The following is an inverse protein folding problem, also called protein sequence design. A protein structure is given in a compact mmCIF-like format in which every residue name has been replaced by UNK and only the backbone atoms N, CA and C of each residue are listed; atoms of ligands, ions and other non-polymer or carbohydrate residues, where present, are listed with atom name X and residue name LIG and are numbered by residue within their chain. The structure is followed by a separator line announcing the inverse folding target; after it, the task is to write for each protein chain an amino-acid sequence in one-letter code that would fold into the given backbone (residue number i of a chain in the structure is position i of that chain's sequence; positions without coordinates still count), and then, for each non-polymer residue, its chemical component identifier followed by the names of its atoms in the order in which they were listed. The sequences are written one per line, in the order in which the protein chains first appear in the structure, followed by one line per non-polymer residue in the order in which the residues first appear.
data_IF_131009658916
#
_entry.id   IF_131009658916
#
_cell.length_a   1.000
_cell.length_b   1.000
_cell.length_c   1.000
_cell.angle_alpha   90.00
_cell.angle_beta   90.00
_cell.angle_gamma   90.00
#
_symmetry.space_group_name_H-M   'P 1'
#
loop_
_entity.id
_entity.type
_entity.pdbx_description
1 polymer ?
#
# COMPACT_ATOMS: atom_id res chain seq x y z
N UNK A 1 38.28 73.04 8.63
CA UNK A 1 38.67 73.39 10.18
C UNK A 1 37.58 72.34 10.33
N UNK A 2 37.51 71.79 11.51
CA UNK A 2 36.27 70.63 11.68
C UNK A 2 34.92 71.48 12.64
N UNK A 3 33.94 70.88 12.56
CA UNK A 3 33.08 70.58 13.90
C UNK A 3 32.10 69.63 13.75
N UNK A 4 32.16 68.39 14.32
CA UNK A 4 31.37 67.48 14.92
C UNK A 4 29.93 68.04 14.92
N UNK A 5 29.05 67.11 14.61
CA UNK A 5 27.57 67.27 15.09
C UNK A 5 26.71 66.10 15.07
N UNK A 6 26.85 65.61 16.80
CA UNK A 6 26.23 64.82 17.47
C UNK A 6 25.04 64.17 17.15
N UNK A 7 24.42 62.78 16.19
CA UNK A 7 22.94 62.44 16.42
C UNK A 7 22.50 61.54 16.88
N UNK A 8 21.74 61.68 17.68
CA UNK A 8 20.65 61.75 18.81
C UNK A 8 20.11 60.00 18.58
N UNK A 9 20.32 59.11 19.22
CA UNK A 9 19.98 57.53 19.14
C UNK A 9 18.58 57.73 19.18
N UNK A 10 17.81 57.72 19.08
CA UNK A 10 16.05 57.42 19.01
C UNK A 10 15.78 56.13 19.30
N UNK A 11 15.72 55.83 20.93
CA UNK A 11 15.05 54.43 20.81
C UNK A 11 13.47 53.97 20.61
N UNK A 12 13.80 52.80 19.51
CA UNK A 12 12.37 52.78 19.30
C UNK A 12 12.14 51.50 19.98
N UNK A 13 11.10 51.86 21.13
CA UNK A 13 10.47 50.67 21.87
C UNK A 13 9.83 49.28 20.90
N UNK A 14 10.49 48.45 20.52
CA UNK A 14 10.10 47.37 20.09
C UNK A 14 9.05 46.23 20.63
N UNK A 15 8.08 46.25 20.61
CA UNK A 15 7.21 45.76 21.55
C UNK A 15 7.17 44.35 20.61
N UNK A 16 7.67 43.81 21.25
CA UNK A 16 7.68 42.26 21.68
C UNK A 16 6.57 41.22 21.47
N UNK A 17 5.49 42.02 20.29
CA UNK A 17 4.26 40.89 20.72
C UNK A 17 5.18 39.17 20.85
N UNK A 18 5.08 38.87 22.16
CA UNK A 18 4.71 37.32 22.24
C UNK A 18 4.10 36.01 21.31
N UNK A 19 4.37 36.63 20.59
CA UNK A 19 3.54 35.32 19.08
C UNK A 19 5.03 33.84 19.49
N UNK A 20 4.67 33.42 20.36
CA UNK A 20 5.40 32.07 20.45
C UNK A 20 4.49 31.39 19.41
N UNK A 21 5.36 31.33 17.88
CA UNK A 21 4.89 30.62 17.37
C UNK A 21 4.96 28.87 17.81
N UNK A 22 3.93 28.48 18.01
CA UNK A 22 4.05 27.26 18.31
C UNK A 22 4.26 26.46 16.82
N UNK A 23 5.25 25.85 17.31
CA UNK A 23 6.42 24.42 16.25
C UNK A 23 5.70 23.64 16.60
N UNK A 24 4.53 23.67 15.24
CA UNK A 24 3.92 22.29 15.39
C UNK A 24 4.76 21.01 15.20
N UNK A 25 5.21 20.65 15.80
CA UNK A 25 5.90 18.91 16.00
C UNK A 25 4.74 17.63 14.74
N UNK A 26 5.75 17.27 14.51
CA UNK A 26 5.86 16.12 13.49
C UNK A 26 5.20 14.92 14.30
N UNK A 27 4.13 14.12 13.48
CA UNK A 27 3.72 13.24 13.76
C UNK A 27 5.07 12.10 13.74
N UNK A 28 5.05 11.15 14.51
CA UNK A 28 6.35 10.69 15.04
C UNK A 28 5.64 9.24 14.76
N UNK A 29 6.04 8.47 13.47
CA UNK A 29 5.71 6.89 13.15
C UNK A 29 7.09 6.33 13.33
N UNK A 30 5.87 4.91 14.03
CA UNK A 30 6.45 3.60 14.15
C UNK A 30 6.09 2.99 12.97
N UNK A 31 6.70 2.27 12.15
CA UNK A 31 6.21 1.07 10.97
C UNK A 31 7.16 -0.05 11.20
N UNK A 32 6.65 -1.41 11.32
CA UNK A 32 6.37 -2.27 11.15
C UNK A 32 6.06 -3.38 9.94
N UNK A 33 6.99 -4.30 9.36
CA UNK A 33 6.71 -4.81 7.94
C UNK A 33 6.73 -3.95 7.17
N UNK A 34 7.32 -3.21 6.82
CA UNK A 34 7.50 -2.17 6.61
C UNK A 34 7.40 -1.96 4.88
N UNK A 35 7.75 -3.53 4.74
CA UNK A 35 8.25 -3.92 3.33
C UNK A 35 9.24 -2.52 2.68
N UNK A 36 8.50 -2.60 1.24
CA UNK A 36 9.64 -1.72 0.79
C UNK A 36 9.01 -0.10 0.62
N UNK A 37 7.92 -0.02 1.61
CA UNK A 37 7.90 1.69 2.51
C UNK A 37 6.31 2.40 1.37
N UNK A 38 6.07 1.36 0.65
CA UNK A 38 4.83 2.18 -0.14
C UNK A 38 3.63 2.56 0.47
N UNK A 39 3.24 2.41 2.01
CA UNK A 39 2.50 2.76 3.61
C UNK A 39 3.24 3.83 3.70
N UNK A 40 4.60 3.88 4.33
CA UNK A 40 5.58 4.73 4.73
C UNK A 40 5.34 6.18 3.79
N UNK A 41 5.69 5.81 2.34
CA UNK A 41 5.87 6.70 1.69
C UNK A 41 4.64 7.67 1.84
N UNK A 42 3.28 6.80 1.27
CA UNK A 42 2.07 7.65 1.90
C UNK A 42 1.54 8.45 3.01
N UNK A 43 1.78 7.88 4.03
CA UNK A 43 1.99 8.81 5.03
C UNK A 43 3.18 10.21 5.53
N UNK A 44 4.22 9.57 4.95
CA UNK A 44 4.91 10.93 4.49
C UNK A 44 4.54 12.00 3.16
N UNK A 45 3.80 11.62 2.35
CA UNK A 45 3.82 12.20 1.33
C UNK A 45 5.04 13.19 0.49
N UNK A 46 4.78 13.92 -0.25
CA UNK A 46 6.06 14.69 -1.12
C UNK A 46 6.17 13.84 -2.33
N UNK A 47 5.39 13.75 -2.98
CA UNK A 47 5.38 12.76 -4.33
C UNK A 47 4.57 13.41 -5.44
N UNK A 48 4.47 13.02 -6.47
CA UNK A 48 3.79 12.89 -7.69
C UNK A 48 3.45 11.84 -8.30
N UNK A 49 2.09 11.52 -8.51
CA UNK A 49 1.97 10.21 -9.49
C UNK A 49 0.99 10.57 -10.29
N UNK A 50 1.45 11.00 -11.93
CA UNK A 50 0.13 10.74 -12.85
C UNK A 50 -0.26 11.88 -12.85
N UNK A 51 0.53 13.14 -12.50
CA UNK A 51 0.28 14.56 -12.75
C UNK A 51 -0.29 15.08 -11.34
N UNK A 52 -0.70 14.08 -10.47
CA UNK A 52 -1.55 14.56 -9.29
C UNK A 52 -0.39 14.67 -7.95
N UNK A 53 -0.62 15.87 -7.74
CA UNK A 53 0.27 16.07 -6.45
C UNK A 53 -0.11 15.52 -4.90
N UNK A 54 0.69 14.64 -4.04
CA UNK A 54 -0.06 14.07 -2.72
C UNK A 54 1.39 14.95 -1.86
N UNK A 55 0.91 16.02 -1.66
CA UNK A 55 1.88 16.69 -0.60
C UNK A 55 2.44 16.54 0.65
N UNK A 56 3.28 16.53 1.02
CA UNK A 56 3.79 16.16 2.60
C UNK A 56 3.05 16.59 3.35
N UNK A 57 3.04 15.74 4.45
CA UNK A 57 2.36 15.39 5.59
C UNK A 57 3.22 15.96 6.57
N UNK A 58 2.85 16.43 7.68
CA UNK A 58 3.67 17.05 9.17
C UNK A 58 4.21 15.77 9.41
N UNK A 59 4.42 14.87 8.86
CA UNK A 59 5.08 13.89 9.81
C UNK A 59 6.65 13.19 9.97
N UNK A 60 6.98 12.22 10.40
CA UNK A 60 7.96 11.53 10.40
C UNK A 60 8.41 9.91 10.93
N UNK A 61 9.07 9.36 10.21
CA UNK A 61 9.12 8.08 10.30
C UNK A 61 10.55 8.05 11.18
N UNK A 62 10.18 7.92 12.33
CA UNK A 62 11.36 7.71 12.93
C UNK A 62 11.65 6.16 13.41
N UNK A 63 10.76 4.86 12.88
CA UNK A 63 11.35 3.60 13.37
C UNK A 63 10.63 2.92 11.87
N UNK A 64 11.44 1.92 11.27
CA UNK A 64 10.80 1.19 10.52
C UNK A 64 11.73 0.36 10.42
N UNK A 65 11.02 -1.14 10.21
CA UNK A 65 11.44 -2.81 10.27
C UNK A 65 10.93 -3.29 9.20
N UNK A 66 11.73 -4.25 8.68
CA UNK A 66 11.38 -5.41 7.90
C UNK A 66 12.64 -6.74 8.18
N UNK A 67 12.33 -7.76 8.13
CA UNK A 67 12.81 -9.44 8.02
C UNK A 67 13.50 -9.57 6.72
N UNK A 68 12.69 -9.18 5.72
CA UNK A 68 12.93 -9.88 4.11
C UNK A 68 14.10 -8.34 3.78
N UNK A 69 15.53 -9.43 3.62
CA UNK A 69 15.99 -8.31 2.96
C UNK A 69 16.22 -7.29 1.54
N UNK A 70 15.30 -7.73 0.65
CA UNK A 70 15.35 -7.20 -0.37
C UNK A 70 13.94 -6.57 -0.22
N UNK A 71 13.01 -6.59 0.80
CA UNK A 71 12.44 -5.49 0.89
C UNK A 71 13.07 -4.38 1.86
N UNK A 72 13.60 -4.60 2.57
CA UNK A 72 14.39 -3.45 3.30
C UNK A 72 15.83 -2.90 2.25
N UNK A 73 16.41 -3.47 1.70
CA UNK A 73 17.46 -3.37 0.75
C UNK A 73 16.37 -1.53 -0.27
N UNK A 74 15.49 -2.68 -0.81
CA UNK A 74 14.53 -1.68 -1.53
C UNK A 74 14.35 -0.72 -1.04
N UNK A 75 13.76 -0.72 0.09
CA UNK A 75 13.32 0.69 1.33
C UNK A 75 14.52 1.54 1.45
N UNK A 76 15.61 1.68 1.30
CA UNK A 76 16.61 2.03 1.68
C UNK A 76 17.12 2.65 1.04
N UNK A 77 16.80 2.03 -0.12
CA UNK A 77 17.64 2.70 -1.43
C UNK A 77 16.79 3.78 -2.76
N UNK A 78 15.96 4.38 -1.69
CA UNK A 78 14.81 5.00 -1.31
C UNK A 78 14.93 6.64 -0.94
N UNK A 79 15.43 7.65 -2.04
CA UNK A 79 15.30 9.34 -0.86
C UNK A 79 14.11 9.56 -0.76
N UNK A 80 13.31 9.24 -1.37
CA UNK A 80 11.70 9.71 -0.50
C UNK A 80 11.39 8.97 0.90
N UNK A 81 12.53 8.10 0.94
CA UNK A 81 11.81 7.48 2.82
C UNK A 81 12.82 7.55 3.81
N UNK A 82 14.44 7.74 2.80
CA UNK A 82 15.62 7.79 3.86
C UNK A 82 15.60 8.90 4.37
N UNK A 83 15.83 10.20 3.03
CA UNK A 83 16.08 11.41 2.95
C UNK A 83 15.84 12.10 4.32
N UNK A 84 14.19 12.29 5.07
CA UNK A 84 14.16 12.82 6.59
C UNK A 84 13.45 11.78 7.49
N UNK A 85 13.72 10.51 7.24
CA UNK A 85 13.39 9.60 7.85
C UNK A 85 14.04 8.51 8.19
N UNK A 86 14.15 7.60 9.05
CA UNK A 86 14.86 6.62 9.72
C UNK A 86 14.74 5.35 8.23
N UNK A 87 15.81 5.13 8.47
CA UNK A 87 16.43 3.93 7.72
C UNK A 87 15.89 2.73 8.34
N UNK A 88 15.15 1.65 7.11
CA UNK A 88 14.59 0.12 7.84
C UNK A 88 15.54 -0.93 7.92
N UNK A 89 15.40 -0.76 9.50
CA UNK A 89 16.34 -1.83 10.24
C UNK A 89 16.16 -3.21 9.47
N UNK A 90 17.19 -4.12 9.20
CA UNK A 90 16.57 -5.58 8.91
C UNK A 90 16.77 -6.34 10.53
N UNK A 91 15.48 -6.53 10.89
CA UNK A 91 15.75 -7.64 11.53
C UNK A 91 14.09 -8.40 11.64
N UNK A 92 14.29 -9.15 12.76
CA UNK A 92 13.03 -9.73 13.30
C UNK A 92 12.10 -9.42 13.91
N UNK A 93 11.13 -8.79 14.43
CA UNK A 93 10.40 -8.03 15.01
C UNK A 93 10.51 -8.55 16.49
N UNK A 94 10.10 -10.00 16.68
CA UNK A 94 10.63 -10.39 18.02
C UNK A 94 11.63 -10.10 18.80
N UNK A 95 12.92 -10.12 17.86
CA UNK A 95 14.22 -9.77 18.49
C UNK A 95 14.45 -8.70 18.82
N UNK A 96 13.63 -7.20 18.68
CA UNK A 96 13.95 -6.29 18.83
C UNK A 96 12.95 -5.61 20.31
N UNK A 97 13.96 -5.60 21.60
CA UNK A 97 13.20 -4.99 22.47
C UNK A 97 12.52 -3.50 21.84
N UNK A 98 11.08 -3.88 22.78
CA UNK A 98 10.50 -2.59 22.71
C UNK A 98 10.51 -1.78 23.27
N UNK A 99 11.54 -1.56 24.15
CA UNK A 99 11.99 0.14 24.71
C UNK A 99 13.26 0.09 23.61
N UNK A 100 14.29 -0.32 23.10
CA UNK A 100 14.85 0.24 22.19
C UNK A 100 14.03 0.94 21.01
N UNK A 101 12.62 0.77 20.58
CA UNK A 101 12.33 1.45 19.52
C UNK A 101 11.60 2.83 20.25
N UNK A 102 12.26 3.90 19.31
CA UNK A 102 11.96 4.98 19.66
C UNK A 102 9.99 5.21 20.15
N UNK A 103 10.21 6.22 20.80
CA UNK A 103 8.81 6.69 21.35
C UNK A 103 7.99 7.34 19.87
N UNK A 104 7.02 6.66 19.93
CA UNK A 104 6.11 7.18 18.84
C UNK A 104 4.35 7.73 18.86
N UNK A 105 4.16 8.43 17.88
CA UNK A 105 2.51 9.28 18.10
C UNK A 105 1.58 7.93 17.30
N UNK A 106 1.79 7.48 16.13
CA UNK A 106 1.49 6.23 15.36
C UNK A 106 1.99 5.18 14.83
N UNK A 107 1.61 4.01 14.74
CA UNK A 107 1.88 3.07 15.00
C UNK A 107 1.27 2.22 13.47
N UNK A 108 1.94 2.24 12.66
CA UNK A 108 2.01 1.24 11.04
C UNK A 108 2.37 -0.14 10.89
N UNK A 109 1.67 -0.71 10.63
CA UNK A 109 1.68 -2.45 10.36
C UNK A 109 1.10 -2.83 9.58
N UNK A 110 1.54 -3.40 8.67
CA UNK A 110 1.16 -4.58 7.16
C UNK A 110 1.78 -5.82 7.61
N UNK A 111 1.55 -6.63 8.59
CA UNK A 111 1.98 -7.88 9.95
C UNK A 111 1.08 -9.10 8.35
N UNK A 112 2.02 -9.99 7.81
CA UNK A 112 1.46 -11.27 7.39
C UNK A 112 0.49 -12.02 7.67
N UNK A 113 -0.82 -12.48 7.18
CA UNK A 113 -1.37 -12.97 7.73
C UNK A 113 -1.42 -14.73 7.54
N UNK A 114 -0.29 -15.17 8.12
CA UNK A 114 -0.51 -16.48 8.91
C UNK A 114 -1.51 -17.06 9.23
N UNK A 115 -1.90 -17.77 8.76
CA UNK A 115 -3.39 -18.24 9.35
C UNK A 115 -2.81 -19.08 10.76
N UNK A 116 -3.20 -18.31 12.06
CA UNK A 116 -2.93 -18.43 13.14
C UNK A 116 -3.32 -20.63 13.82
N UNK A 117 -4.02 -20.45 12.83
CA UNK A 117 -4.20 -23.05 12.79
C UNK A 117 -2.86 -23.45 11.94
N UNK A 118 -2.09 -22.55 11.69
CA UNK A 118 -0.50 -23.59 10.78
C UNK A 118 0.63 -23.71 11.93
N UNK A 119 0.34 -22.74 12.73
CA UNK A 119 1.56 -22.38 13.86
C UNK A 119 2.04 -23.95 14.45
N UNK A 120 0.93 -24.79 14.68
CA UNK A 120 0.65 -25.99 15.69
C UNK A 120 1.25 -27.09 14.52
N UNK A 121 1.45 -27.55 13.63
CA UNK A 121 1.61 -28.36 13.10
C UNK A 121 2.70 -28.89 11.97
N UNK A 122 4.20 -27.98 12.12
CA UNK A 122 5.17 -28.49 11.65
C UNK A 122 6.53 -28.47 12.58
N UNK A 123 6.55 -28.21 13.75
CA UNK A 123 7.63 -27.91 14.89
C UNK A 123 6.89 -28.10 16.25
N UNK A 124 7.33 -29.31 16.65
CA UNK A 124 6.79 -29.50 18.30
C UNK A 124 7.50 -28.62 19.11
N UNK A 125 7.02 -27.88 19.34
CA UNK A 125 7.68 -26.32 20.16
C UNK A 125 6.31 -25.87 21.33
N UNK A 126 6.44 -26.54 22.54
CA UNK A 126 5.55 -26.49 23.42
C UNK A 126 5.73 -24.73 23.66
N UNK A 127 4.75 -24.06 22.58
CA UNK A 127 4.44 -22.17 22.90
C UNK A 127 3.38 -22.31 23.59
N UNK A 128 4.12 -22.37 25.20
CA UNK A 128 3.24 -21.89 26.20
C UNK A 128 2.46 -20.56 26.44
N UNK A 129 3.11 -19.52 25.63
CA UNK A 129 3.17 -18.13 25.60
C UNK A 129 2.08 -17.28 24.52
N UNK A 130 1.65 -18.09 23.87
CA UNK A 130 0.93 -17.86 22.80
C UNK A 130 1.38 -16.92 21.46
N UNK A 131 2.96 -16.60 21.27
CA UNK A 131 3.82 -15.87 20.86
C UNK A 131 4.03 -16.28 19.33
N UNK A 132 2.85 -16.98 19.09
CA UNK A 132 2.22 -17.34 17.81
C UNK A 132 1.52 -16.33 16.08
N UNK A 133 1.45 -15.15 16.87
CA UNK A 133 0.86 -13.72 16.03
C UNK A 133 1.99 -13.03 15.44
N UNK A 134 2.05 -12.44 14.46
CA UNK A 134 3.28 -11.23 14.71
C UNK A 134 1.99 -9.79 14.81
N UNK A 135 0.92 -10.11 15.15
CA UNK A 135 0.67 -9.06 15.56
C UNK A 135 0.34 -8.94 17.17
N UNK A 136 0.93 -9.87 17.62
CA UNK A 136 0.83 -10.01 19.36
C UNK A 136 2.57 -9.13 19.45
N UNK A 137 3.57 -9.26 18.53
CA UNK A 137 4.57 -8.34 18.34
C UNK A 137 4.20 -6.61 18.55
N UNK A 138 3.10 -5.99 17.64
CA UNK A 138 2.38 -5.17 17.35
C UNK A 138 1.75 -4.44 19.09
N UNK A 139 0.93 -5.93 19.27
CA UNK A 139 0.42 -5.77 20.46
C UNK A 139 1.55 -5.57 21.92
N UNK A 140 2.49 -6.01 21.90
CA UNK A 140 3.88 -6.09 22.90
C UNK A 140 4.59 -4.49 22.82
N UNK A 141 4.72 -4.16 21.42
CA UNK A 141 5.11 -2.85 21.60
C UNK A 141 4.42 -1.79 21.95
N UNK A 142 3.54 -1.29 21.67
CA UNK A 142 2.24 -0.41 22.00
C UNK A 142 2.24 -0.55 23.79
N UNK A 143 2.08 -1.88 24.37
CA UNK A 143 1.84 -1.76 25.92
C UNK A 143 2.99 -1.15 26.78
N UNK A 144 4.34 -1.79 25.80
CA UNK A 144 5.75 -1.23 26.51
C UNK A 144 5.75 0.36 26.58
N UNK A 145 5.20 1.05 25.48
CA UNK A 145 5.32 2.16 25.15
C UNK A 145 4.35 2.87 26.19
N UNK A 146 3.06 2.60 26.22
CA UNK A 146 1.73 2.78 27.46
C UNK A 146 2.57 2.74 28.99
N UNK A 147 3.47 1.26 29.10
CA UNK A 147 4.41 1.33 30.58
C UNK A 147 5.05 1.94 30.77
N UNK A 148 5.85 3.06 30.05
CA UNK A 148 6.86 3.75 29.80
C UNK A 148 6.54 5.24 29.96
N UNK A 149 5.67 4.87 30.15
CA UNK A 149 4.37 7.11 29.93
C UNK A 149 4.47 7.14 28.75
N UNK A 150 4.26 6.89 27.63
CA UNK A 150 4.57 7.48 26.52
C UNK A 150 2.95 6.30 25.99
N UNK A 151 1.85 7.02 25.57
CA UNK A 151 0.86 6.13 24.63
C UNK A 151 0.86 6.86 23.46
N UNK A 152 0.87 6.13 22.06
CA UNK A 152 0.71 6.24 20.97
C UNK A 152 -0.78 6.69 20.80
N UNK A 153 -0.83 7.54 20.00
CA UNK A 153 -2.43 8.70 19.51
C UNK A 153 -3.31 7.22 19.19
N UNK A 154 -2.20 6.76 17.82
CA UNK A 154 -3.02 5.68 17.02
C UNK A 154 -2.33 4.73 16.23
N UNK A 155 -3.13 3.63 16.02
CA UNK A 155 -2.16 2.28 15.02
C UNK A 155 -3.07 2.24 14.18
N UNK A 156 -2.37 1.89 12.89
CA UNK A 156 -2.85 1.49 11.97
C UNK A 156 -2.37 -0.16 11.02
N UNK A 157 -3.37 -0.73 10.80
CA UNK A 157 -2.48 -2.34 10.74
C UNK A 157 -4.03 -2.51 9.23
N UNK A 158 -3.06 -3.11 8.96
CA UNK A 158 -3.64 -3.17 7.61
C UNK A 158 -3.13 -5.16 7.45
N UNK A 159 -3.96 -5.51 6.68
CA UNK A 159 -4.01 -7.35 6.27
C UNK A 159 -4.99 -7.52 4.96
N UNK A 160 -4.79 -9.01 4.35
CA UNK A 160 -5.46 -9.12 3.74
C UNK A 160 -6.98 -9.48 3.95
N UNK A 161 -7.46 -9.64 2.95
CA UNK A 161 -9.47 -9.40 2.96
C UNK A 161 -9.60 -11.06 3.77
N UNK A 162 -8.76 -12.18 3.36
CA UNK A 162 -8.42 -13.67 3.82
C UNK A 162 -8.87 -13.44 5.73
N UNK A 163 -8.01 -12.15 6.65
CA UNK A 163 -8.27 -12.48 7.92
C UNK A 163 -10.02 -12.36 8.61
N UNK A 164 -10.57 -11.60 7.49
CA UNK A 164 -12.15 -11.93 8.06
C UNK A 164 -12.46 -13.12 8.17
N UNK A 165 -12.17 -14.39 7.73
CA UNK A 165 -12.35 -15.78 8.03
C UNK A 165 -11.49 -16.48 8.65
N UNK A 166 -10.14 -15.61 9.16
CA UNK A 166 -9.34 -16.18 9.75
C UNK A 166 -10.37 -16.74 11.39
N UNK A 167 -10.06 -17.98 11.43
CA UNK A 167 -10.38 -18.05 13.37
C UNK A 167 -8.95 -18.25 14.07
N UNK A 168 -9.00 -17.73 15.26
CA UNK A 168 -8.19 -18.34 16.59
C UNK A 168 -7.83 -19.90 16.70
N UNK A 169 -6.73 -20.11 17.07
CA UNK A 169 -6.44 -21.92 17.16
C UNK A 169 -7.44 -22.52 17.77
N UNK A 170 -8.48 -21.84 18.69
CA UNK A 170 -9.60 -22.32 19.18
C UNK A 170 -10.84 -23.30 18.26
N UNK A 171 -10.77 -22.57 17.20
CA UNK A 171 -11.51 -22.56 16.28
C UNK A 171 -12.90 -22.32 15.77
N UNK A 172 -12.87 -20.92 17.39
CA UNK A 172 -14.20 -20.64 17.02
C UNK A 172 -14.38 -18.91 16.92
N UNK A 173 -13.30 -18.72 18.15
CA UNK A 173 -12.76 -16.59 17.97
C UNK A 173 -12.33 -16.39 16.71
N UNK A 174 -12.96 -15.09 15.64
CA UNK A 174 -12.44 -14.85 14.51
C UNK A 174 -11.06 -13.88 15.22
N UNK A 175 -10.32 -14.33 14.30
CA UNK A 175 -9.37 -13.30 14.21
C UNK A 175 -9.11 -11.89 14.55
N UNK A 176 -10.19 -10.87 13.91
CA UNK A 176 -10.82 -9.45 13.62
C UNK A 176 -11.22 -9.45 14.79
N UNK A 177 -11.86 -10.18 15.66
CA UNK A 177 -12.70 -9.85 16.94
C UNK A 177 -11.81 -9.97 18.37
N UNK A 178 -10.79 -11.15 18.15
CA UNK A 178 -9.75 -11.17 19.21
C UNK A 178 -8.60 -9.86 18.80
N UNK A 179 -8.60 -8.98 17.60
CA UNK A 179 -7.39 -7.83 17.72
C UNK A 179 -8.16 -7.18 18.37
N UNK A 180 -9.67 -6.84 18.55
CA UNK A 180 -10.48 -5.70 18.68
C UNK A 180 -10.40 -5.59 20.40
N UNK A 181 -10.66 -6.96 20.27
CA UNK A 181 -10.97 -7.16 22.40
C UNK A 181 -9.35 -6.80 23.33
N UNK A 182 -8.25 -7.13 22.47
CA UNK A 182 -7.01 -7.10 22.95
C UNK A 182 -6.60 -5.55 22.73
N UNK A 183 -6.75 -4.58 21.73
CA UNK A 183 -6.52 -3.25 21.68
C UNK A 183 -7.32 -2.41 22.22
N UNK A 184 -8.39 -2.92 22.52
CA UNK A 184 -9.38 -2.51 23.37
C UNK A 184 -9.44 -2.51 25.04
N UNK A 185 -8.51 -3.60 25.21
CA UNK A 185 -8.28 -3.73 26.74
C UNK A 185 -6.80 -2.94 27.25
N UNK A 186 -6.37 -2.55 26.21
CA UNK A 186 -5.28 -1.25 26.14
C UNK A 186 -5.66 0.15 25.68
N UNK A 187 -7.18 0.31 25.50
CA UNK A 187 -7.31 1.73 25.55
C UNK A 187 -7.94 2.26 24.62
N UNK A 188 -7.66 1.53 23.51
CA UNK A 188 -8.01 2.13 21.93
C UNK A 188 -9.08 1.67 21.61
N UNK A 189 -9.83 2.29 21.21
CA UNK A 189 -10.95 2.39 19.63
C UNK A 189 -11.01 1.80 18.88
N UNK A 190 -11.48 0.44 18.28
CA UNK A 190 -10.85 -0.06 17.19
C UNK A 190 -11.75 -0.26 16.01
N UNK A 191 -11.68 0.61 14.67
CA UNK A 191 -12.63 0.12 13.67
C UNK A 191 -11.92 -0.77 12.65
N UNK A 192 -12.80 -1.97 12.02
CA UNK A 192 -12.33 -2.64 10.77
C UNK A 192 -13.14 -2.25 9.89
N UNK A 193 -12.35 -1.97 8.50
CA UNK A 193 -13.22 -2.23 7.39
C UNK A 193 -12.54 -2.97 6.04
N UNK A 194 -13.43 -3.31 5.53
CA UNK A 194 -12.93 -3.72 4.27
C UNK A 194 -12.89 -2.88 3.47
N UNK A 195 -11.98 -2.23 2.25
CA UNK A 195 -11.80 -1.29 1.43
C UNK A 195 -11.52 -1.98 0.05
N UNK A 196 -11.95 -1.05 -1.01
CA UNK A 196 -10.78 -0.95 -2.19
C UNK A 196 -9.86 -0.15 -2.83
N UNK A 197 -8.81 -0.50 -2.88
CA UNK A 197 -7.93 0.31 -2.86
C UNK A 197 -8.17 1.82 -4.70
N UNK A 198 -9.07 0.85 -5.76
CA UNK A 198 -9.98 1.72 -6.02
C UNK A 198 -10.70 2.66 -6.28
N UNK A 199 -11.17 3.03 -5.23
CA UNK A 199 -11.92 3.63 -4.55
C UNK A 199 -10.83 4.77 -3.92
N UNK A 200 -9.74 4.99 -3.79
CA UNK A 200 -8.87 5.94 -3.32
C UNK A 200 -7.37 6.08 -3.92
N UNK A 201 -7.63 6.15 -5.51
CA UNK A 201 -6.95 6.79 -6.09
C UNK A 201 -5.67 5.73 -6.68
N UNK A 202 -5.96 4.15 -6.97
CA UNK A 202 -4.94 3.48 -7.25
C UNK A 202 -5.42 2.49 -8.50
N UNK A 203 -5.05 2.95 -9.28
CA UNK A 203 -5.13 2.06 -11.03
C UNK A 203 -5.60 0.52 -10.66
N UNK A 204 -6.33 0.07 -9.50
CA UNK A 204 -5.91 -1.50 -9.41
C UNK A 204 -7.20 -1.66 -8.62
N UNK A 205 -7.93 -3.01 -8.59
CA UNK A 205 -8.85 -3.52 -7.34
C UNK A 205 -8.35 -4.22 -6.16
N UNK A 206 -7.68 -3.67 -5.56
CA UNK A 206 -7.29 -4.21 -4.38
C UNK A 206 -7.87 -4.25 -3.08
N UNK A 207 -8.08 -5.52 -2.90
CA UNK A 207 -9.48 -5.49 -1.63
C UNK A 207 -8.21 -5.81 -0.46
N UNK A 208 -7.97 -4.68 0.72
CA UNK A 208 -7.52 -4.86 2.23
C UNK A 208 -8.22 -4.62 2.98
N UNK A 209 -8.15 -5.69 4.08
CA UNK A 209 -8.88 -5.05 5.96
C UNK A 209 -8.12 -3.60 6.58
N UNK A 210 -8.55 -2.53 6.71
CA UNK A 210 -7.89 -1.67 7.57
C UNK A 210 -8.45 -1.70 8.92
N UNK A 211 -7.57 -1.88 10.03
CA UNK A 211 -7.70 -1.75 11.06
C UNK A 211 -6.90 -0.16 12.09
N UNK A 212 -8.11 0.52 12.16
CA UNK A 212 -7.43 1.71 13.09
C UNK A 212 -7.76 1.44 14.51
N UNK A 213 -7.08 2.04 15.61
CA UNK A 213 -6.89 2.32 16.88
C UNK A 213 -6.93 3.58 17.10
N UNK A 214 -8.00 4.24 17.55
CA UNK A 214 -7.40 5.51 18.36
C UNK A 214 -7.43 5.57 19.72
N UNK A 215 -6.89 6.09 20.78
CA UNK A 215 -6.18 6.36 22.09
C UNK A 215 -7.40 7.06 22.80
N UNK A 216 -8.58 6.20 23.26
CA UNK A 216 -9.85 6.89 24.13
C UNK A 216 -9.22 7.61 24.87
N UNK A 217 -8.12 8.05 25.58
CA UNK A 217 -7.89 9.51 26.44
C UNK A 217 -7.90 10.63 25.47
N UNK A 218 -7.83 10.41 24.47
CA UNK A 218 -8.26 11.79 23.36
C UNK A 218 -9.46 12.19 23.46
N UNK A 219 -10.33 11.84 23.98
CA UNK A 219 -11.72 11.70 23.79
C UNK A 219 -12.52 12.35 22.10
N UNK A 220 -11.85 11.92 21.00
CA UNK A 220 -12.20 12.37 19.97
C UNK A 220 -13.30 11.24 19.18
N UNK A 221 -13.43 11.43 18.39
CA UNK A 221 -14.43 10.12 17.49
C UNK A 221 -13.49 9.32 16.89
N UNK A 222 -14.13 8.21 17.05
CA UNK A 222 -13.32 6.97 16.32
C UNK A 222 -13.12 7.07 14.87
N UNK A 223 -11.82 6.78 14.34
CA UNK A 223 -12.24 6.90 12.63
C UNK A 223 -13.11 5.97 12.12
N UNK A 224 -13.36 7.15 10.99
CA UNK A 224 -14.82 7.08 10.00
C UNK A 224 -14.18 6.76 8.54
N UNK A 225 -14.72 5.66 8.09
CA UNK A 225 -14.20 5.32 6.90
C UNK A 225 -14.45 6.59 5.72
N UNK A 226 -15.92 7.01 5.48
CA UNK A 226 -16.33 8.68 5.16
C UNK A 226 -15.16 9.87 5.07
N UNK A 227 -14.45 9.55 6.06
CA UNK A 227 -13.44 10.88 6.03
C UNK A 227 -12.47 10.24 4.47
N UNK A 228 -11.98 9.38 4.48
CA UNK A 228 -11.34 8.98 3.59
C UNK A 228 -12.01 9.26 1.66
N UNK A 229 -13.42 9.02 2.07
CA UNK A 229 -14.11 9.65 0.62
C UNK A 229 -14.26 11.18 0.77
N UNK A 230 -14.01 11.94 1.73
CA UNK A 230 -13.65 13.39 1.87
C UNK A 230 -12.88 13.41 1.33
N UNK A 231 -11.74 13.24 1.34
CA UNK A 231 -10.29 13.22 0.99
C UNK A 231 -10.05 12.73 -0.47
N UNK A 232 -10.52 12.07 -1.08
CA UNK A 232 -10.89 11.74 -2.37
C UNK A 232 -11.72 12.62 -2.98
N UNK A 233 -12.98 13.40 -2.61
CA UNK A 233 -13.48 14.42 -3.14
C UNK A 233 -12.64 16.01 -3.22
N UNK A 234 -12.64 16.07 -1.42
CA UNK A 234 -12.21 17.36 -1.38
C UNK A 234 -10.35 17.75 -2.44
N UNK A 235 -9.61 16.44 -2.91
CA UNK A 235 -8.28 16.29 -3.83
C UNK A 235 -8.68 16.57 -4.83
N UNK A 236 -9.71 15.81 -5.43
CA UNK A 236 -9.95 15.64 -6.65
C UNK A 236 -9.19 14.57 -7.12
N UNK A 237 -9.36 13.15 -6.00
CA UNK A 237 -8.35 12.17 -6.09
C UNK A 237 -9.28 11.46 -7.02
N UNK A 238 -8.67 10.64 -8.42
CA UNK A 238 -9.24 9.26 -9.58
C UNK A 238 -9.82 8.80 -8.34
N UNK A 239 -11.23 7.74 -8.94
CA UNK A 239 -11.94 7.00 -8.13
C UNK A 239 -12.74 5.87 -8.88
N UNK A 240 -13.08 4.80 -8.77
CA UNK A 240 -14.12 3.96 -9.20
C UNK A 240 -15.23 4.59 -9.00
N UNK A 241 -15.22 4.76 -7.43
CA UNK A 241 -16.91 4.92 -6.76
C UNK A 241 -17.07 6.31 -6.77
N UNK A 242 -15.75 7.82 -6.48
CA UNK A 242 -16.36 8.79 -5.57
C UNK A 242 -15.67 9.97 -6.37
N UNK A 243 -15.10 9.51 -7.62
CA UNK A 243 -14.67 10.68 -8.37
C UNK A 243 -14.86 10.32 -9.94
N UNK A 244 -13.50 10.56 -10.84
CA UNK A 244 -13.18 9.82 -12.23
C UNK A 244 -12.44 9.10 -12.41
N UNK A 245 -13.13 7.98 -13.11
CA UNK A 245 -12.42 6.73 -13.36
C UNK A 245 -10.90 6.73 -14.19
N UNK A 246 -11.05 7.83 -15.58
CA UNK A 246 -10.38 7.74 -16.56
C UNK A 246 -8.69 7.60 -16.21
N UNK A 247 -8.50 8.53 -14.77
CA UNK A 247 -6.99 8.44 -15.07
C UNK A 247 -6.42 7.01 -14.01
N UNK A 248 -7.68 6.20 -13.46
CA UNK A 248 -7.55 4.78 -12.85
C UNK A 248 -7.27 3.44 -14.31
N UNK A 249 -7.93 3.62 -15.77
CA UNK A 249 -7.87 3.24 -16.78
C UNK A 249 -6.28 2.43 -17.11
N UNK A 250 -6.13 1.39 -17.43
CA UNK A 250 -4.57 0.68 -17.58
C UNK A 250 -3.88 1.46 -19.35
N UNK A 251 -4.83 2.00 -19.85
CA UNK A 251 -4.62 2.76 -20.83
C UNK A 251 -3.80 4.35 -20.46
N UNK A 252 -4.13 4.88 -19.28
CA UNK A 252 -3.75 6.06 -18.59
C UNK A 252 -2.37 5.48 -18.05
N UNK A 253 -2.42 4.58 -17.23
CA UNK A 253 -1.44 4.28 -16.68
C UNK A 253 0.06 3.68 -17.25
N UNK A 254 -0.16 3.15 -18.52
CA UNK A 254 0.59 2.52 -19.29
C UNK A 254 1.28 3.22 -20.08
N UNK A 255 0.76 4.59 -20.40
CA UNK A 255 1.40 5.68 -21.56
C UNK A 255 2.97 6.30 -20.60
N UNK A 256 3.81 5.87 -21.61
CA UNK A 256 4.90 6.78 -22.08
C UNK A 256 5.99 5.39 -20.61
N UNK A 257 5.91 4.77 -20.71
CA UNK A 257 6.43 3.94 -19.79
C UNK A 257 7.54 3.49 -19.64
N UNK A 258 7.68 3.05 -20.90
CA UNK A 258 8.99 3.14 -21.50
C UNK A 258 10.14 4.06 -21.76
N UNK A 259 9.85 4.80 -20.92
CA UNK A 259 10.74 6.13 -21.19
C UNK A 259 11.13 6.31 -19.51
N UNK A 260 10.32 5.35 -18.28
CA UNK A 260 10.59 5.07 -16.88
C UNK A 260 11.76 4.24 -16.62
N UNK A 261 12.37 4.69 -15.55
CA UNK A 261 13.48 4.07 -15.18
C UNK A 261 13.09 2.44 -14.31
N UNK A 262 13.27 1.27 -14.15
CA UNK A 262 13.25 -0.20 -13.85
C UNK A 262 11.94 -0.81 -14.62
N UNK A 263 12.14 -0.25 -15.93
CA UNK A 263 11.36 -1.20 -17.07
C UNK A 263 11.69 -2.43 -17.57
N UNK A 264 12.19 -3.12 -16.46
CA UNK A 264 12.93 -4.41 -16.79
C UNK A 264 11.60 -5.71 -16.75
N UNK A 265 11.64 -6.49 -17.73
CA UNK A 265 10.47 -7.85 -17.80
C UNK A 265 10.82 -9.10 -17.16
N UNK A 266 10.65 -9.31 -16.56
CA UNK A 266 11.18 -10.84 -15.95
C UNK A 266 10.23 -11.87 -17.21
N UNK A 267 10.55 -12.40 -17.85
CA UNK A 267 10.21 -13.89 -18.37
C UNK A 267 9.41 -14.65 -18.21
N UNK A 268 8.53 -15.14 -19.14
CA UNK A 268 7.46 -16.08 -18.64
C UNK A 268 8.61 -17.49 -18.99
N UNK A 269 8.13 -18.75 -17.87
CA UNK A 269 8.43 -20.08 -18.43
C UNK A 269 7.80 -20.06 -19.58
N UNK A 270 8.65 -20.83 -20.73
CA UNK A 270 8.08 -21.51 -21.79
C UNK A 270 6.87 -22.07 -21.89
N UNK A 271 6.21 -23.13 -21.13
CA UNK A 271 4.87 -23.42 -20.84
C UNK A 271 3.45 -22.26 -20.49
N UNK A 272 4.19 -21.53 -19.71
CA UNK A 272 3.28 -20.19 -19.60
C UNK A 272 3.48 -19.07 -20.70
N UNK A 273 4.47 -19.02 -21.63
CA UNK A 273 4.53 -18.04 -22.59
C UNK A 273 3.65 -19.00 -23.83
N UNK A 274 3.13 -20.11 -23.90
CA UNK A 274 2.95 -20.87 -24.97
C UNK A 274 1.32 -20.70 -24.57
N UNK A 275 1.21 -20.52 -23.15
CA UNK A 275 -0.30 -20.35 -23.06
C UNK A 275 -0.94 -19.07 -23.01
N UNK A 276 0.08 -17.93 -22.56
CA UNK A 276 0.24 -16.43 -23.03
C UNK A 276 -0.25 -15.99 -24.11
N UNK A 277 0.23 -16.46 -25.12
CA UNK A 277 0.89 -16.39 -27.02
C UNK A 277 -0.85 -16.92 -27.49
N UNK A 278 -1.30 -17.84 -26.75
CA UNK A 278 -2.63 -18.88 -27.27
C UNK A 278 -3.64 -17.67 -27.22
N UNK A 279 -3.74 -17.15 -25.66
CA UNK A 279 -4.35 -15.96 -25.25
C UNK A 279 -4.76 -14.60 -26.32
N UNK A 280 -3.34 -14.55 -26.35
CA UNK A 280 -3.04 -13.52 -27.50
C UNK A 280 -3.86 -13.60 -28.77
N UNK A 281 -3.57 -14.65 -29.49
CA UNK A 281 -4.23 -14.90 -30.57
C UNK A 281 -5.37 -15.12 -30.81
N UNK A 282 -6.04 -15.36 -29.53
CA UNK A 282 -7.68 -15.62 -29.99
C UNK A 282 -8.50 -13.87 -29.92
N UNK A 283 -7.59 -13.22 -30.79
CA UNK A 283 -7.71 -11.66 -30.54
C UNK A 283 -9.05 -11.06 -31.32
N UNK A 284 -9.98 -10.43 -30.51
CA UNK A 284 -11.22 -9.74 -30.76
C UNK A 284 -10.62 -8.11 -30.80
N UNK A 285 -10.07 -7.51 -31.87
CA UNK A 285 -9.38 -6.10 -31.92
C UNK A 285 -9.13 -5.15 -30.59
N UNK A 286 -8.01 -5.74 -29.80
CA UNK A 286 -7.84 -4.61 -28.83
C UNK A 286 -7.23 -3.45 -29.60
N UNK A 287 -7.77 -2.14 -29.79
CA UNK A 287 -7.29 -1.37 -29.88
C UNK A 287 -6.29 -0.54 -29.11
N UNK A 288 -5.50 0.03 -29.60
CA UNK A 288 -3.93 0.85 -29.40
C UNK A 288 -4.12 1.54 -28.41
N UNK A 289 -3.50 1.91 -27.87
CA UNK A 289 -2.96 2.88 -26.34
C UNK A 289 -3.16 4.08 -27.11
N UNK A 290 -3.07 4.05 -28.36
CA UNK A 290 -3.44 5.67 -29.07
C UNK A 290 -5.00 6.53 -28.84
N UNK A 291 -5.87 5.59 -28.44
CA UNK A 291 -7.38 6.34 -27.84
C UNK A 291 -7.71 6.92 -26.07
N UNK A 292 -6.19 6.56 -25.62
CA UNK A 292 -5.52 7.09 -24.18
C UNK A 292 -4.86 8.10 -24.53
N UNK A 293 -5.36 9.78 -25.03
CA UNK A 293 -4.71 10.51 -25.36
C UNK A 293 -5.24 11.83 -23.74
N UNK A 294 -4.21 12.93 -23.91
CA UNK A 294 -4.79 13.88 -22.72
C UNK A 294 -6.37 14.51 -22.96
N UNK A 295 -6.92 14.17 -22.00
CA UNK A 295 -8.41 14.66 -22.08
C UNK A 295 -9.22 13.84 -22.48
N UNK A 296 -8.90 12.47 -23.12
CA UNK A 296 -9.82 11.50 -23.66
C UNK A 296 -10.92 11.30 -22.82
N UNK A 297 -12.30 10.93 -23.07
CA UNK A 297 -13.16 10.49 -22.27
C UNK A 297 -13.69 8.81 -22.22
N UNK A 298 -14.47 8.68 -21.18
CA UNK A 298 -14.74 7.18 -21.28
C UNK A 298 -15.46 6.81 -22.95
N UNK A 299 -16.41 8.04 -23.02
CA UNK A 299 -17.40 8.02 -24.20
C UNK A 299 -17.15 8.24 -25.38
N UNK A 300 -15.82 8.27 -25.38
CA UNK A 300 -14.48 8.48 -26.88
C UNK A 300 -14.38 7.00 -27.03
N UNK A 301 -14.18 5.79 -26.46
CA UNK A 301 -13.53 4.94 -25.95
C UNK A 301 -14.36 3.76 -26.85
N UNK A 302 -13.71 2.60 -27.47
CA UNK A 302 -14.72 2.15 -28.33
C UNK A 302 -15.26 0.57 -27.55
N UNK A 303 -15.75 0.12 -27.63
CA UNK A 303 -16.15 -1.40 -26.55
C UNK A 303 -15.33 -2.31 -26.35
N UNK A 304 -14.16 -2.64 -27.41
CA UNK A 304 -13.14 -3.41 -27.48
C UNK A 304 -11.80 -2.75 -26.33
N UNK A 305 -12.33 -1.85 -25.91
CA UNK A 305 -11.12 -0.75 -24.92
C UNK A 305 -11.63 -1.92 -23.27
N UNK A 306 -12.87 -2.00 -23.22
CA UNK A 306 -13.20 -2.63 -21.85
C UNK A 306 -13.30 -4.31 -22.07
N UNK A 307 -12.84 -4.68 -23.37
CA UNK A 307 -13.18 -6.58 -22.90
C UNK A 307 -11.97 -7.08 -22.63
N UNK A 308 -11.43 -7.26 -21.63
CA UNK A 308 -10.35 -8.13 -21.09
C UNK A 308 -10.51 -9.57 -21.89
N UNK A 309 -9.31 -10.23 -21.76
CA UNK A 309 -9.40 -11.71 -22.58
C UNK A 309 -8.74 -12.82 -21.18
N UNK A 310 -9.67 -13.93 -21.25
CA UNK A 310 -8.52 -15.12 -20.32
C UNK A 310 -8.58 -16.39 -20.89
N UNK A 311 -8.37 -17.49 -20.51
CA UNK A 311 -7.83 -18.80 -21.22
C UNK A 311 -9.06 -19.44 -21.76
N UNK A 312 -10.51 -18.60 -21.06
CA UNK A 312 -11.44 -19.03 -21.26
C UNK A 312 -12.06 -18.82 -23.13
N UNK A 313 -11.58 -18.02 -23.25
CA UNK A 313 -11.63 -17.05 -24.95
C UNK A 313 -10.80 -18.31 -25.72
N UNK A 314 -9.76 -19.18 -25.41
CA UNK A 314 -9.32 -20.34 -26.14
C UNK A 314 -9.93 -21.65 -26.69
N UNK A 315 -10.83 -21.06 -27.92
CA UNK A 315 -11.29 -22.77 -28.16
C UNK A 315 -10.68 -24.04 -27.66
N UNK A 316 -11.71 -24.61 -27.53
CA UNK A 316 -11.38 -25.96 -26.28
C UNK A 316 -10.25 -26.80 -27.04
N UNK A 317 -10.40 -27.75 -27.95
CA UNK A 317 -9.47 -27.83 -28.96
C UNK A 317 -7.90 -27.53 -28.80
N UNK A 318 -7.86 -26.42 -28.58
CA UNK A 318 -6.40 -25.70 -28.64
C UNK A 318 -5.85 -25.67 -27.17
N UNK A 319 -6.80 -25.90 -26.11
CA UNK A 319 -6.28 -25.94 -24.80
C UNK A 319 -5.38 -27.08 -24.41
N UNK A 320 -4.05 -26.51 -23.54
CA UNK A 320 -4.00 -27.81 -23.34
C UNK A 320 -4.31 -28.81 -22.09
N UNK A 321 -3.63 -29.89 -21.68
CA UNK A 321 -3.98 -30.65 -21.02
C UNK A 321 -4.71 -30.79 -19.46
N UNK A 322 -4.10 -29.41 -18.93
CA UNK A 322 -4.42 -28.38 -17.64
C UNK A 322 -5.39 -27.92 -17.52
N UNK A 323 -5.52 -26.80 -18.86
CA UNK A 323 -6.67 -25.92 -19.14
C UNK A 323 -7.85 -27.09 -19.34
N UNK A 324 -7.78 -28.28 -19.89
CA UNK A 324 -9.21 -28.81 -20.36
C UNK A 324 -9.58 -29.83 -19.32
N UNK A 325 -9.07 -30.12 -18.22
CA UNK A 325 -9.05 -30.40 -16.85
C UNK A 325 -9.79 -29.42 -15.91
N UNK A 326 -9.36 -28.31 -16.17
CA UNK A 326 -10.08 -26.72 -15.38
C UNK A 326 -11.77 -26.87 -16.28
N UNK A 327 -11.75 -26.41 -17.26
CA UNK A 327 -12.82 -26.50 -18.51
C UNK A 327 -13.83 -28.04 -17.93
N UNK A 328 -13.45 -28.73 -18.05
CA UNK A 328 -14.16 -30.00 -17.30
C UNK A 328 -14.66 -30.09 -15.81
N UNK A 329 -13.57 -28.93 -15.30
CA UNK A 329 -14.26 -29.43 -13.66
C UNK A 329 -14.51 -27.51 -13.22
N UNK A 330 -15.13 -27.23 -13.36
CA UNK A 330 -15.05 -25.85 -13.13
C UNK A 330 -15.18 -25.08 -11.30
N UNK A 331 -15.90 -26.39 -10.86
CA UNK A 331 -16.00 -26.64 -9.44
C UNK A 331 -14.55 -26.21 -8.57
N UNK A 332 -13.13 -26.61 -8.91
CA UNK A 332 -12.15 -27.34 -8.56
C UNK A 332 -11.24 -25.91 -8.30
N UNK A 333 -11.85 -25.05 -9.55
CA UNK A 333 -10.80 -23.91 -9.62
C UNK A 333 -11.70 -22.44 -9.80
N UNK A 334 -11.21 -21.52 -8.61
CA UNK A 334 -12.04 -20.61 -8.30
C UNK A 334 -11.35 -19.35 -8.38
N UNK A 335 -9.96 -19.39 -8.99
CA UNK A 335 -9.44 -17.97 -9.21
C UNK A 335 -10.16 -17.01 -10.25
N UNK A 336 -10.40 -15.89 -9.52
CA UNK A 336 -11.11 -15.32 -10.92
C UNK A 336 -10.10 -14.88 -12.01
N UNK A 337 -9.08 -14.33 -11.63
CA UNK A 337 -8.18 -13.82 -12.78
C UNK A 337 -7.03 -14.82 -12.95
N UNK A 338 -7.30 -16.17 -12.84
CA UNK A 338 -6.47 -17.12 -13.61
C UNK A 338 -6.46 -17.04 -15.33
N UNK A 339 -5.59 -16.79 -15.66
CA UNK A 339 -4.59 -16.23 -16.78
C UNK A 339 -5.72 -15.01 -17.48
N UNK A 340 -5.88 -14.21 -16.94
CA UNK A 340 -6.82 -13.08 -16.91
C UNK A 340 -5.98 -11.91 -17.87
N UNK A 341 -6.08 -11.45 -19.26
CA UNK A 341 -5.47 -10.73 -19.95
C UNK A 341 -6.93 -9.01 -19.81
N UNK A 342 -6.39 -7.95 -18.79
CA UNK A 342 -6.68 -6.88 -18.46
C UNK A 342 -7.20 -5.79 -19.88
N UNK A 343 -8.27 -5.19 -20.55
CA UNK A 343 -7.75 -3.89 -21.36
C UNK A 343 -7.59 -2.93 -21.04
N UNK A 344 -7.22 -2.39 -22.16
CA UNK A 344 -6.49 -0.52 -21.24
C UNK A 344 -7.61 0.45 -20.87
N UNK A 345 -9.36 -0.07 -21.10
CA UNK A 345 -10.38 0.43 -20.70
C UNK A 345 -10.63 0.22 -18.98
N UNK A 346 -9.57 -0.59 -18.92
CA UNK A 346 -10.28 -1.90 -17.30
C UNK A 346 -9.19 -1.36 -16.24
N UNK A 347 -9.77 -0.78 -15.14
CA UNK A 347 -8.98 -1.33 -13.72
C UNK A 347 -8.27 -2.36 -13.47
N UNK A 348 -6.78 -2.26 -13.21
CA UNK A 348 -6.37 -3.94 -13.14
C UNK A 348 -7.17 -4.24 -12.23
N UNK A 349 -6.93 -5.74 -12.27
CA UNK A 349 -7.38 -6.50 -10.61
C UNK A 349 -5.81 -6.28 -9.82
N UNK A 350 -5.72 -7.16 -8.43
CA UNK A 350 -5.06 -7.23 -7.25
C UNK A 350 -3.18 -7.66 -7.87
N UNK A 351 -2.44 -7.10 -8.06
CA UNK A 351 -0.87 -7.94 -8.78
C UNK A 351 -0.64 -8.67 -7.12
N UNK A 352 -0.09 -9.81 -7.18
CA UNK A 352 0.29 -10.72 -5.87
C UNK A 352 1.82 -10.42 -6.03
N UNK A 353 2.54 -10.75 -5.12
CA UNK A 353 3.91 -10.95 -4.81
C UNK A 353 4.34 -12.02 -5.34
N UNK A 354 3.93 -13.15 -6.26
CA UNK A 354 4.37 -14.40 -6.77
C UNK A 354 4.57 -13.28 -8.51
N UNK A 355 3.45 -12.44 -9.07
CA UNK A 355 3.34 -12.26 -10.24
C UNK A 355 3.11 -13.00 -11.63
N UNK A 356 2.71 -14.09 -11.09
CA UNK A 356 2.82 -15.01 -12.15
C UNK A 356 0.83 -15.09 -12.40
N UNK A 357 0.89 -15.58 -13.83
CA UNK A 357 -0.41 -15.16 -14.74
C UNK A 357 -1.52 -16.21 -13.92
N UNK A 358 -1.18 -17.25 -13.39
CA UNK A 358 -1.98 -18.25 -13.11
C UNK A 358 -2.80 -17.67 -11.57
N UNK A 359 -2.00 -16.39 -10.77
CA UNK A 359 -2.69 -16.41 -9.63
C UNK A 359 -3.37 -14.63 -9.77
N UNK A 360 -2.65 -13.80 -10.61
CA UNK A 360 -2.82 -12.50 -11.10
C UNK A 360 -3.47 -11.84 -12.32
N UNK A 361 -3.50 -11.29 -12.43
CA UNK A 361 -4.02 -10.46 -14.16
C UNK A 361 -2.66 -9.49 -14.39
N UNK A 362 -1.07 -9.92 -14.49
CA UNK A 362 -0.09 -9.33 -14.99
C UNK A 362 0.85 -9.57 -16.24
N UNK A 363 -0.27 -10.26 -17.07
CA UNK A 363 -0.07 -10.17 -18.50
C UNK A 363 -0.36 -8.43 -19.50
N UNK A 364 0.30 -8.14 -20.09
CA UNK A 364 0.32 -7.03 -20.66
C UNK A 364 -1.29 -6.46 -21.44
N UNK A 365 -1.53 -5.53 -21.77
CA UNK A 365 -2.99 -5.80 -22.46
C UNK A 365 -2.60 -6.06 -24.10
N UNK A 366 -1.98 -6.09 -24.74
CA UNK A 366 -1.81 -6.87 -25.81
C UNK A 366 -0.38 -7.43 -26.39
N UNK A 367 0.58 -6.91 -25.76
CA UNK A 367 1.98 -7.80 -25.99
C UNK A 367 2.02 -8.80 -24.92
N UNK A 368 2.88 -10.31 -25.58
CA UNK A 368 2.88 -11.47 -24.97
C UNK A 368 3.52 -11.30 -24.09
N UNK A 369 3.59 -10.63 -23.12
CA UNK A 369 4.80 -10.70 -22.05
C UNK A 369 4.09 -10.54 -20.68
N UNK A 370 4.75 -10.34 -19.82
CA UNK A 370 4.52 -9.98 -18.02
C UNK A 370 4.51 -8.63 -18.16
N UNK A 371 3.52 -7.32 -17.43
CA UNK A 371 4.01 -6.12 -17.11
C UNK A 371 5.64 -6.30 -16.47
N UNK A 372 6.41 -5.20 -16.84
CA UNK A 372 7.42 -4.87 -16.60
C UNK A 372 7.43 -4.27 -14.72
N UNK A 373 8.19 -4.13 -14.53
CA UNK A 373 8.44 -4.06 -12.98
C UNK A 373 7.88 -2.45 -12.97
N UNK A 374 7.93 -1.28 -13.90
CA UNK A 374 7.37 -0.20 -13.39
C UNK A 374 5.99 0.06 -13.79
N UNK A 375 5.77 -0.93 -14.89
CA UNK A 375 4.37 -1.11 -15.02
C UNK A 375 3.55 -1.72 -13.72
N UNK A 376 4.15 -1.84 -12.75
CA UNK A 376 3.39 -2.92 -11.76
C UNK A 376 3.60 -2.14 -10.75
N UNK A 377 4.55 -1.17 -10.76
CA UNK A 377 4.70 0.37 -9.69
C UNK A 377 3.88 0.87 -9.78
N UNK A 378 3.52 1.64 -11.49
CA UNK A 378 2.53 2.42 -11.63
C UNK A 378 1.08 1.55 -11.01
N UNK A 379 1.05 0.73 -11.45
CA UNK A 379 -0.43 0.17 -11.38
C UNK A 379 -0.91 -0.16 -9.61
N UNK A 380 0.42 0.16 -8.47
CA UNK A 380 0.50 -0.24 -7.70
C UNK A 380 1.11 1.43 -7.11
N UNK A 381 0.78 2.49 -7.46
CA UNK A 381 0.46 3.69 -7.75
C UNK A 381 1.84 4.49 -6.90
N UNK A 382 2.76 3.72 -7.42
CA UNK A 382 4.08 3.77 -6.94
C UNK A 382 4.91 5.22 -7.68
N UNK A 383 5.54 6.40 -7.66
CA UNK A 383 5.50 7.21 -8.24
C UNK A 383 7.01 6.74 -9.53
N UNK A 384 7.12 7.05 -10.28
CA UNK A 384 8.25 7.00 -11.39
C UNK A 384 9.66 7.15 -10.80
N UNK A 385 9.47 7.88 -10.03
CA UNK A 385 10.98 8.36 -8.97
C UNK A 385 11.45 7.15 -8.17
N UNK A 386 10.39 6.86 -7.87
CA UNK A 386 10.51 5.15 -7.11
C UNK A 386 11.42 4.49 -7.00
N UNK A 387 12.50 4.14 -6.78
CA UNK A 387 13.50 3.06 -7.18
C UNK A 387 13.59 1.59 -6.28
N UNK A 388 13.80 0.73 -7.35
CA UNK A 388 13.61 -0.82 -6.22
C UNK A 388 15.53 -1.21 -6.09
N UNK A 389 15.92 0.11 -5.77
CA UNK A 389 17.57 -0.26 -5.85
C UNK A 389 17.94 -1.68 -6.61
N UNK A 390 19.41 -2.05 -5.86
CA UNK A 390 20.11 -3.22 -6.92
C UNK A 390 19.43 -4.45 -6.20
N UNK A 391 17.85 -4.55 -5.70
CA UNK A 391 17.59 -5.64 -5.58
C UNK A 391 17.23 -7.13 -6.71
N UNK A 392 16.99 -8.53 -6.76
CA UNK A 392 17.11 -8.91 -7.55
C UNK A 392 15.90 -8.46 -8.39
N UNK A 393 15.51 -9.02 -10.05
CA UNK A 393 14.50 -8.43 -10.75
C UNK A 393 13.03 -9.24 -9.93
N UNK A 394 12.96 -10.32 -9.86
CA UNK A 394 12.09 -11.27 -8.80
C UNK A 394 11.73 -10.63 -7.60
N UNK A 395 12.48 -10.15 -6.99
CA UNK A 395 11.95 -9.75 -5.65
C UNK A 395 11.60 -8.28 -5.96
N UNK A 396 12.28 -7.25 -7.12
CA UNK A 396 11.48 -5.99 -7.38
C UNK A 396 9.46 -6.15 -7.55
N UNK A 397 9.32 -7.39 -8.27
CA UNK A 397 8.04 -7.54 -8.31
C UNK A 397 7.38 -8.31 -7.00
N UNK A 398 7.89 -9.05 -6.08
CA UNK A 398 7.79 -9.69 -4.80
C UNK A 398 7.18 -8.11 -4.08
N UNK A 399 7.84 -7.54 -3.86
CA UNK A 399 7.96 -6.13 -3.00
C UNK A 399 6.73 -5.22 -3.27
N UNK A 400 6.91 -5.09 -4.51
CA UNK A 400 5.28 -4.30 -5.67
C UNK A 400 4.49 -4.94 -4.66
N UNK A 401 4.30 -6.40 -4.84
CA UNK A 401 3.01 -7.04 -4.89
C UNK A 401 2.60 -7.09 -3.32
N UNK A 402 3.52 -7.50 -2.18
CA UNK A 402 3.40 -6.92 -1.24
C UNK A 402 2.96 -5.86 -0.26
N UNK A 403 3.17 -4.68 -1.29
CA UNK A 403 3.28 -3.32 -0.69
C UNK A 403 1.53 -2.88 -0.81
N UNK A 404 1.86 -1.85 0.15
CA UNK A 404 0.42 -1.23 0.65
C UNK A 404 0.64 0.58 -0.75
N UNK A 405 -0.16 0.61 -1.55
CA UNK A 405 0.20 1.27 -2.40
C UNK A 405 0.35 3.08 -1.79
N UNK A 406 0.94 3.30 -2.57
CA UNK A 406 1.23 4.91 -2.20
C UNK A 406 0.19 5.97 -1.68
N UNK A 407 -0.39 6.01 -2.92
CA UNK A 407 -1.97 6.96 -3.07
C UNK A 407 -2.66 6.54 -2.29
N UNK A 408 -3.13 5.33 -1.82
CA UNK A 408 -4.00 5.02 -0.79
C UNK A 408 -3.24 5.38 0.40
N UNK A 409 -2.33 4.91 0.87
CA UNK A 409 -1.38 5.54 2.17
C UNK A 409 -1.58 6.50 2.39
N UNK A 410 -1.58 7.75 1.22
CA UNK A 410 -1.85 9.85 1.46
C UNK A 410 -3.24 9.79 1.63
N UNK A 411 -3.81 9.38 0.77
CA UNK A 411 -5.49 9.52 1.61
C UNK A 411 -6.12 8.75 2.81
N UNK A 412 -5.37 8.07 3.23
CA UNK A 412 -5.65 7.60 4.71
C UNK A 412 -4.80 8.23 5.91
N UNK A 413 -3.38 8.45 5.64
CA UNK A 413 -3.16 9.57 6.18
C UNK A 413 -3.53 11.05 6.28
N UNK A 414 -3.88 11.52 5.12
CA UNK A 414 -4.78 12.66 5.51
C UNK A 414 -5.59 12.32 6.36
N UNK A 415 -6.47 11.43 6.19
CA UNK A 415 -7.65 11.07 6.99
C UNK A 415 -7.73 11.13 8.03
N UNK A 416 -6.57 10.47 8.54
CA UNK A 416 -6.25 10.19 10.32
C UNK A 416 -5.60 11.32 10.73
N UNK A 417 -4.25 11.80 9.81
CA UNK A 417 -4.14 13.06 10.72
C UNK A 417 -4.76 14.41 10.78
N UNK A 418 -6.79 14.39 9.66
CA UNK A 418 -7.42 15.81 10.36
C UNK A 418 -8.19 15.45 11.57
N UNK A 419 -7.98 13.88 11.93
CA UNK A 419 -8.62 13.79 13.41
C UNK A 419 -8.30 13.85 14.76
N UNK A 420 -6.59 13.57 14.54
CA UNK A 420 -5.47 13.51 15.34
C UNK A 420 -5.21 15.28 15.83
N UNK A 421 -5.17 15.04 17.54
CA UNK A 421 -4.72 16.75 17.83
C UNK A 421 -3.18 16.76 17.53
N UNK A 422 -2.76 18.12 17.17
CA UNK A 422 -1.20 18.13 17.38
C UNK A 422 -0.05 18.00 17.95
N UNK A 423 0.71 17.86 17.61
CA UNK A 423 1.85 17.66 18.80
C UNK A 423 2.38 18.76 19.28
N UNK A 424 2.11 19.15 20.67
CA UNK A 424 2.57 20.44 21.61
C UNK A 424 3.97 19.95 22.05
#
# INVERSE_FOLDING_TARGET
MLRHGCEGFTVVNKIINNNTLLINMPKRIASLFSGCGGLDLGFSGGFNFRGHEYNRHNTEIIFANDFDQDAQMCYNANPLLVSDGAECLLADIRDINAKDIPNFDILLAGFPCQPFSNAGKRKGVNDENGRGTLFAECERIIKAKIENGHRPQAFVFENVRGILSSKMPDGVTSVPEEIIKRMHALGYQTTIHLVCSSDYGVPQKRYRVLMFGIDEQLQIEKFNFDDMQRVVEKYNIPSEHFGEIEDLLLGRILQDVENAPDNDVWEYSPGTQQTVNLIGSCTHGMKAMSQFHDGYKISDLTPDCFEGRSWKDIPYELLTPRFKNIADNPKKYHAPKFFRRFAFGEINGTITASAQPDKCGVTHPVENRRYSVRECARIQSFPDNYTFGAIPLQSRYKVIGNAVPPVFGWVLATALLHILPDNN
#
